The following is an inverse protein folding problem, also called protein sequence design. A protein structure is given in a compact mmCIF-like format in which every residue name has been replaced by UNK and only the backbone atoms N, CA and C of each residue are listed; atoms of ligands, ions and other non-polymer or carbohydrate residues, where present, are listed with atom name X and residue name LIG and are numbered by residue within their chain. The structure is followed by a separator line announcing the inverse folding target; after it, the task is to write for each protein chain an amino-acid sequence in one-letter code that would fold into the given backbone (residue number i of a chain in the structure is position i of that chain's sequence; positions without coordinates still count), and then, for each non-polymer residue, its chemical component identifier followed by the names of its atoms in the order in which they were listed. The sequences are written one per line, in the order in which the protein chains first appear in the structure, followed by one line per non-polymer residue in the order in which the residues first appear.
data_IF_371159149943
#
_entry.id   IF_371159149943
#
_cell.length_a   1.000
_cell.length_b   1.000
_cell.length_c   1.000
_cell.angle_alpha   90.00
_cell.angle_beta   90.00
_cell.angle_gamma   90.00
#
_symmetry.space_group_name_H-M   'P 1'
#
loop_
_entity.id
_entity.type
_entity.pdbx_description
1 polymer ?
#
# COMPACT_ATOMS: atom_id res chain seq x y z
N UNK A 1 6.05 6.12 9.87
CA UNK A 1 5.25 6.26 8.27
C UNK A 1 5.18 7.03 7.38
N UNK A 2 5.57 6.48 6.22
CA UNK A 2 6.06 7.43 5.42
C UNK A 2 4.36 7.49 4.08
N UNK A 3 4.07 8.27 3.66
CA UNK A 3 2.33 8.08 3.31
C UNK A 3 2.47 8.99 2.07
N UNK A 4 2.28 8.18 0.95
CA UNK A 4 2.23 8.92 -0.88
C UNK A 4 1.19 8.29 -1.17
N UNK A 5 0.60 8.81 -1.83
CA UNK A 5 -0.61 9.47 -3.06
C UNK A 5 -0.28 10.07 -4.55
N UNK A 6 -0.08 9.05 -5.15
CA UNK A 6 0.07 9.68 -6.44
C UNK A 6 -0.84 8.85 -7.95
N UNK A 7 -0.78 9.50 -8.96
CA UNK A 7 -1.49 9.34 -10.05
C UNK A 7 -0.66 9.42 -11.26
N UNK A 8 -0.86 9.10 -12.20
CA UNK A 8 -0.58 9.35 -13.69
C UNK A 8 -1.95 10.16 -14.61
N UNK A 9 -1.95 11.37 -14.72
CA UNK A 9 -2.74 12.00 -15.36
C UNK A 9 -3.49 11.58 -16.87
N UNK A 10 -2.75 10.86 -17.12
CA UNK A 10 -2.98 10.34 -18.49
C UNK A 10 -3.76 8.51 -18.14
N UNK A 11 -3.86 8.25 -17.33
CA UNK A 11 -3.95 6.61 -16.75
C UNK A 11 -5.38 6.82 -15.76
N UNK A 12 -5.90 7.87 -15.56
CA UNK A 12 -7.10 7.78 -14.47
C UNK A 12 -6.71 6.33 -13.89
N UNK A 13 -5.80 6.66 -12.93
CA UNK A 13 -5.44 5.70 -11.81
C UNK A 13 -4.44 6.32 -10.66
N UNK A 14 -4.77 5.58 -9.50
CA UNK A 14 -4.19 6.52 -8.20
C UNK A 14 -3.90 5.18 -7.69
N UNK A 15 -2.17 5.79 -6.49
CA UNK A 15 -1.63 4.66 -6.02
C UNK A 15 -1.49 4.89 -4.53
N UNK A 16 -1.19 4.33 -3.98
CA UNK A 16 -1.50 4.67 -2.49
C UNK A 16 -0.13 3.45 -1.85
N UNK A 17 0.67 4.45 -1.60
CA UNK A 17 2.23 3.55 -1.14
C UNK A 17 2.39 4.15 0.48
N UNK A 18 2.25 3.19 1.60
CA UNK A 18 3.28 3.20 3.10
C UNK A 18 3.82 2.59 3.24
N UNK A 19 4.96 3.37 3.83
CA UNK A 19 6.15 2.19 4.08
C UNK A 19 6.49 2.95 5.42
N UNK A 20 6.99 1.94 6.21
CA UNK A 20 7.67 1.97 7.63
C UNK A 20 8.58 0.98 8.16
N UNK A 21 9.83 1.24 8.96
CA UNK A 21 10.15 0.76 9.79
C UNK A 21 9.98 -0.59 10.11
N UNK A 22 10.27 -1.97 10.16
CA UNK A 22 9.80 -3.03 10.50
C UNK A 22 10.04 -2.86 12.21
N UNK A 23 10.75 -3.09 12.22
CA UNK A 23 11.34 -2.48 13.53
C UNK A 23 10.12 -1.88 14.73
N UNK A 24 9.37 -0.93 13.78
CA UNK A 24 8.54 -0.10 14.86
C UNK A 24 7.23 -0.79 14.95
N UNK A 25 7.05 -1.73 14.34
CA UNK A 25 5.97 -3.04 14.92
C UNK A 25 6.56 -3.93 15.31
N UNK A 26 5.19 -5.33 15.88
CA UNK A 26 5.75 -6.03 16.22
C UNK A 26 5.25 -7.08 15.37
N UNK A 27 4.20 -7.10 13.94
CA UNK A 27 4.62 -7.67 12.93
C UNK A 27 3.77 -6.49 11.73
N UNK A 28 3.48 -7.39 10.76
CA UNK A 28 3.20 -7.23 9.51
C UNK A 28 1.74 -6.67 9.67
N UNK A 29 0.77 -7.15 10.11
CA UNK A 29 -0.53 -7.47 10.82
C UNK A 29 -0.52 -6.19 11.64
N UNK A 30 0.27 -5.89 12.43
CA UNK A 30 -0.18 -4.21 13.28
C UNK A 30 0.22 -3.75 12.61
N UNK A 31 1.43 -3.88 11.30
CA UNK A 31 1.84 -2.38 10.04
C UNK A 31 0.28 -2.52 9.29
N UNK A 32 -0.22 -3.24 9.05
CA UNK A 32 -1.48 -3.29 8.17
C UNK A 32 -2.56 -2.50 8.77
N UNK A 33 -2.56 -2.79 10.40
CA UNK A 33 -3.89 -2.24 10.95
C UNK A 33 -3.78 -0.66 10.97
N UNK A 34 -2.65 -0.14 11.37
CA UNK A 34 -1.96 0.67 11.60
C UNK A 34 -2.19 1.35 10.06
N UNK A 35 -1.70 1.35 8.94
CA UNK A 35 -1.71 1.82 7.47
C UNK A 35 -3.31 2.25 7.46
N UNK A 36 -4.24 1.11 7.44
CA UNK A 36 -6.11 0.93 7.30
C UNK A 36 -6.50 1.96 8.51
N UNK A 37 -6.29 2.36 9.88
CA UNK A 37 -6.65 3.37 10.41
C UNK A 37 -5.87 4.70 9.84
N UNK A 38 -4.53 4.82 9.19
CA UNK A 38 -4.18 6.11 9.16
C UNK A 38 -4.93 6.39 7.62
N UNK A 39 -5.49 5.91 6.75
CA UNK A 39 -6.40 5.68 5.48
C UNK A 39 -7.71 6.19 6.37
N UNK A 40 -8.77 5.49 6.99
CA UNK A 40 -9.34 5.75 7.58
C UNK A 40 -9.65 7.22 8.09
N UNK A 41 -8.56 7.62 8.75
CA UNK A 41 -8.67 8.92 9.32
C UNK A 41 -8.40 9.97 8.39
N UNK A 42 -7.77 10.21 7.27
CA UNK A 42 -7.46 10.97 6.57
C UNK A 42 -8.86 11.15 5.23
N UNK A 43 -10.24 10.15 5.45
CA UNK A 43 -11.41 10.32 4.83
C UNK A 43 -11.91 11.41 4.75
N UNK A 44 -12.53 11.21 3.73
CA UNK A 44 -13.00 12.81 3.72
C UNK A 44 -14.53 13.01 4.10
N UNK A 45 -14.74 11.46 4.25
CA UNK A 45 -16.61 11.44 4.87
C UNK A 45 -16.29 9.63 5.60
N UNK A 46 -17.08 9.46 6.31
CA UNK A 46 -17.85 8.22 7.08
C UNK A 46 -17.56 6.82 6.04
N UNK A 47 -18.45 7.13 5.17
CA UNK A 47 -18.22 6.36 4.14
C UNK A 47 -17.31 5.67 3.27
N UNK A 48 -16.05 6.62 3.44
CA UNK A 48 -14.94 6.53 2.59
C UNK A 48 -14.16 5.65 3.59
N UNK A 49 -14.16 6.12 4.99
CA UNK A 49 -13.63 5.97 6.43
C UNK A 49 -14.01 4.29 6.72
N UNK A 50 -15.49 3.92 6.37
CA UNK A 50 -15.44 2.88 6.81
C UNK A 50 -15.33 1.32 5.86
N UNK A 51 -15.34 1.73 4.79
CA UNK A 51 -14.69 0.91 3.42
C UNK A 51 -13.15 0.87 3.67
N UNK A 52 -12.57 1.97 4.28
CA UNK A 52 -10.76 1.60 4.50
C UNK A 52 -10.84 0.06 5.70
N UNK A 53 -11.82 0.86 6.38
CA UNK A 53 -11.64 -0.24 7.98
C UNK A 53 -12.27 -1.96 7.64
N UNK A 54 -12.98 -1.91 6.66
CA UNK A 54 -13.68 -3.16 6.11
C UNK A 54 -12.75 -3.60 5.51
N UNK A 55 -11.97 -3.34 4.97
CA UNK A 55 -10.53 -4.11 4.24
C UNK A 55 -10.09 -5.21 5.54
N UNK A 56 -9.81 -4.65 6.68
CA UNK A 56 -9.12 -5.07 7.74
C UNK A 56 -10.16 -6.38 8.29
N UNK A 57 -11.45 -5.69 8.54
CA UNK A 57 -12.55 -6.98 9.06
C UNK A 57 -12.77 -8.15 8.73
N UNK A 58 -12.73 -8.07 7.24
CA UNK A 58 -13.13 -9.52 6.31
C UNK A 58 -12.57 -10.77 5.30
N UNK A 59 -10.72 -9.34 5.85
CA UNK A 59 -9.96 -10.08 5.03
C UNK A 59 -8.58 -10.80 5.67
N UNK A 60 -8.07 -11.57 5.35
CA UNK A 60 -6.93 -12.45 5.92
C UNK A 60 -6.00 -12.04 4.95
N UNK A 61 -4.76 -12.26 5.22
CA UNK A 61 -3.63 -11.70 5.13
C UNK A 61 -3.39 -13.51 3.95
N UNK A 62 -3.33 -12.81 2.89
CA UNK A 62 -3.33 -14.42 1.74
C UNK A 62 -1.43 -14.59 1.37
N UNK A 63 -1.19 -15.48 1.48
CA UNK A 63 0.37 -15.30 1.44
C UNK A 63 0.48 -15.54 -0.46
N UNK A 64 1.83 -15.18 -1.04
CA UNK A 64 1.67 -14.85 -2.70
C UNK A 64 2.90 -14.71 -3.09
N UNK A 65 3.29 -16.58 -2.93
CA UNK A 65 4.89 -16.97 -3.09
C UNK A 65 5.06 -16.04 -4.78
N UNK A 66 4.00 -16.37 -5.56
CA UNK A 66 4.65 -15.37 -7.05
C UNK A 66 3.78 -14.55 -7.76
N UNK A 67 3.57 -13.64 -7.39
CA UNK A 67 2.86 -12.59 -7.88
C UNK A 67 3.54 -11.64 -8.64
N UNK A 68 2.62 -11.55 -10.00
CA UNK A 68 3.39 -10.18 -11.07
C UNK A 68 3.61 -8.77 -10.31
N UNK A 69 2.61 -8.34 -10.18
CA UNK A 69 3.18 -7.16 -9.09
C UNK A 69 4.07 -6.95 -7.90
N UNK A 70 4.63 -7.99 -7.57
CA UNK A 70 5.55 -8.15 -6.61
C UNK A 70 6.94 -7.44 -7.25
N UNK A 71 7.23 -8.18 -8.90
CA UNK A 71 7.83 -8.02 -9.35
C UNK A 71 8.19 -6.28 -10.00
N UNK A 72 7.09 -5.95 -10.09
CA UNK A 72 6.82 -4.56 -10.55
C UNK A 72 6.95 -3.43 -9.70
N UNK A 73 6.96 -3.74 -8.52
CA UNK A 73 7.12 -3.03 -7.05
C UNK A 73 8.93 -2.74 -7.18
N UNK A 74 9.31 -3.96 -7.30
CA UNK A 74 10.89 -4.39 -6.59
C UNK A 74 11.59 -3.58 -7.37
N UNK A 75 12.61 -2.44 -6.77
CA UNK A 75 13.59 -1.73 -7.70
C UNK A 75 12.67 -0.14 -7.96
N UNK A 76 11.53 -0.05 -8.15
CA UNK A 76 10.85 1.08 -8.47
C UNK A 76 11.57 2.27 -7.90
N UNK A 77 11.62 3.19 -8.44
CA UNK A 77 12.02 4.48 -7.98
C UNK A 77 10.44 5.21 -8.10
N UNK A 78 10.29 5.49 -7.12
CA UNK A 78 8.94 6.61 -6.67
C UNK A 78 9.26 7.88 -6.76
N UNK A 79 9.29 8.45 -7.27
CA UNK A 79 9.57 10.03 -7.82
C UNK A 79 8.35 10.66 -7.54
N UNK A 80 8.29 11.27 -6.30
CA UNK A 80 7.09 12.21 -6.14
C UNK A 80 7.72 13.51 -5.39
N UNK A 81 6.73 14.46 -5.55
CA UNK A 81 6.87 15.91 -4.90
C UNK A 81 5.51 15.86 -3.81
N UNK A 82 6.46 16.23 -2.99
CA UNK A 82 5.99 16.43 -1.42
C UNK A 82 6.44 17.14 -0.96
N UNK A 83 5.57 18.79 -0.74
CA UNK A 83 5.57 19.68 -0.08
C UNK A 83 6.75 20.27 -0.59
N UNK A 84 6.72 20.73 -1.95
CA UNK A 84 7.71 21.28 -2.87
C UNK A 84 9.15 20.41 -2.87
N UNK A 85 9.16 19.29 -1.97
CA UNK A 85 10.87 18.16 -2.19
C UNK A 85 10.32 17.08 -2.90
N UNK A 86 11.41 16.47 -3.90
CA UNK A 86 11.58 15.53 -4.40
C UNK A 86 11.97 14.53 -2.93
N UNK A 87 10.74 13.60 -3.51
CA UNK A 87 10.53 12.15 -2.18
C UNK A 87 11.12 11.49 -3.21
N UNK A 88 12.23 10.67 -2.98
CA UNK A 88 12.62 8.93 -3.88
C UNK A 88 12.09 8.21 -2.60
N UNK A 89 11.48 6.89 -3.27
CA UNK A 89 10.87 6.00 -2.61
C UNK A 89 11.69 4.29 -3.17
N UNK A 90 12.47 3.51 -3.05
CA UNK A 90 12.94 2.59 -3.78
C UNK A 90 12.41 1.29 -2.62
N UNK A 91 11.90 0.56 -3.58
CA UNK A 91 11.30 -0.71 -2.74
C UNK A 91 12.57 -1.65 -2.87
N UNK A 92 12.73 -2.11 -1.59
CA UNK A 92 14.23 -3.17 -1.31
C UNK A 92 13.67 -4.52 -2.32
N UNK A 93 14.23 -5.60 -2.40
CA UNK A 93 13.48 -7.08 -3.09
C UNK A 93 12.78 -7.11 -1.77
N UNK A 94 12.10 -7.85 -2.19
CA UNK A 94 10.17 -8.12 -1.68
C UNK A 94 10.70 -9.74 -1.15
N UNK A 95 10.43 -9.93 0.98
CA UNK A 95 10.56 -11.21 0.78
C UNK A 95 9.32 -12.13 1.19
N UNK A 96 8.27 -11.17 1.29
CA UNK A 96 6.82 -11.63 1.49
C UNK A 96 5.87 -10.31 1.23
N UNK A 97 5.02 -11.02 0.07
CA UNK A 97 4.02 -10.76 -0.52
C UNK A 97 2.46 -11.12 0.01
N UNK A 98 1.72 -10.24 0.62
CA UNK A 98 0.25 -10.76 0.75
C UNK A 98 -0.88 -9.74 -0.09
N UNK A 99 -1.84 -10.40 -0.20
CA UNK A 99 -3.06 -9.81 -0.50
C UNK A 99 -4.14 -9.75 0.62
N UNK A 100 -4.58 -8.54 0.47
CA UNK A 100 -5.57 -7.79 1.28
C UNK A 100 -6.73 -7.42 0.91
N UNK A 101 -7.92 -7.77 0.97
CA UNK A 101 -9.12 -6.96 0.50
C UNK A 101 -9.19 -7.74 -1.67
N UNK A 102 -10.27 -6.93 -1.55
CA UNK A 102 -10.54 -7.77 -3.37
C UNK A 102 -9.70 -7.54 -4.06
N UNK A 103 -9.28 -9.18 -5.13
CA UNK A 103 -8.65 -8.40 -6.27
C UNK A 103 -9.05 -8.83 -7.27
N UNK A 104 -9.23 -7.41 -8.46
CA UNK A 104 -9.80 -7.13 -9.26
C UNK A 104 -8.94 -6.35 -10.65
N UNK A 105 -9.99 -6.11 -11.38
CA UNK A 105 -9.15 -5.86 -12.54
C UNK A 105 -8.79 -4.08 -12.35
N UNK A 106 -9.75 -3.40 -11.60
CA UNK A 106 -9.96 -2.28 -10.93
C UNK A 106 -9.21 -1.96 -9.97
N UNK A 107 -8.89 -2.73 -9.32
CA UNK A 107 -8.15 -2.56 -7.88
C UNK A 107 -7.39 -3.66 -7.56
N UNK A 108 -6.31 -3.51 -6.73
CA UNK A 108 -5.29 -4.16 -6.33
C UNK A 108 -4.69 -3.84 -4.83
N UNK A 109 -5.00 -4.40 -3.44
CA UNK A 109 -3.89 -4.16 -2.53
C UNK A 109 -3.03 -5.10 -1.46
N UNK A 110 -1.89 -5.27 -1.63
CA UNK A 110 -1.08 -5.44 -0.77
C UNK A 110 -0.53 -5.08 0.16
N UNK A 111 -0.26 -6.46 0.87
CA UNK A 111 0.77 -5.42 1.81
C UNK A 111 2.38 -6.91 1.98
N UNK A 112 3.86 -6.23 2.13
CA UNK A 112 4.54 -6.68 1.62
C UNK A 112 5.76 -6.33 2.64
N UNK A 113 6.90 -7.29 2.08
CA UNK A 113 8.06 -7.23 3.73
C UNK A 113 9.40 -7.23 2.96
N UNK A 114 9.88 -6.38 3.29
CA UNK A 114 11.35 -6.60 2.95
C UNK A 114 12.14 -6.43 3.68
N UNK A 115 13.11 -6.79 3.93
CA UNK A 115 14.50 -6.65 4.54
C UNK A 115 14.04 -6.00 6.16
N UNK A 116 13.99 -4.23 5.40
CA UNK A 116 14.04 -3.57 6.43
C UNK A 116 12.32 -2.94 7.04
N UNK A 117 11.78 -2.85 6.35
CA UNK A 117 10.54 -2.21 5.70
C UNK A 117 8.91 -3.01 5.66
N UNK A 118 7.84 -2.52 6.03
CA UNK A 118 6.70 -3.23 5.69
C UNK A 118 5.95 -2.16 4.57
N UNK A 119 5.61 -2.44 3.78
CA UNK A 119 4.67 -1.98 2.55
C UNK A 119 3.08 -1.88 2.70
N UNK A 120 2.46 -0.88 2.32
CA UNK A 120 1.30 -1.02 2.03
C UNK A 120 1.06 -0.99 0.67
N UNK A 121 0.15 -1.26 -0.25
CA UNK A 121 0.24 -0.91 -1.83
C UNK A 121 -1.26 -0.99 -1.75
N UNK A 122 -2.34 -0.10 -2.27
CA UNK A 122 -3.35 0.21 -3.14
C UNK A 122 -3.31 0.93 -4.46
N UNK A 123 -3.61 -0.02 -5.80
CA UNK A 123 -3.54 0.82 -7.00
C UNK A 123 -5.29 0.36 -7.28
N UNK A 124 -5.54 1.48 -7.67
CA UNK A 124 -7.13 1.10 -7.97
C UNK A 124 -7.39 2.33 -9.92
N UNK A 125 -8.06 2.14 -10.84
CA UNK A 125 -8.40 2.59 -11.83
C UNK A 125 -10.06 2.96 -12.11
N UNK A 126 -10.64 3.49 -12.44
CA UNK A 126 -11.52 4.10 -13.03
C UNK A 126 -12.13 3.94 -14.64
N UNK A 127 -10.65 3.41 -15.52
CA UNK A 127 -10.59 3.38 -16.59
C UNK A 127 -11.18 1.91 -17.45
#
# INVERSE_FOLDING_TARGET
MRYLNFGFPSREEENILITAPKMKYSSLEEFMKSAISFLAGKAEDEYDANLWLEYYKGYKLVDVEKCESRWELEGYDYSVNEDKKMIHVIIEPILHAYHIGPQSWDEVTWCLETDKDYIFYNWWTTA
#
